data_IF_629981826875
#
_entry.id   IF_629981826875
#
_cell.length_a   1.000
_cell.length_b   1.000
_cell.length_c   1.000
_cell.angle_alpha   90.00
_cell.angle_beta   90.00
_cell.angle_gamma   90.00
#
_symmetry.space_group_name_H-M   'P 1'
#
loop_
_entity.id
_entity.type
_entity.pdbx_description
1 polymer ?
#
# COMPACT_ATOMS: atom_id res chain seq x y z
N UNK A 1 0.82 17.92 8.40
CA UNK A 1 1.84 16.93 8.67
C UNK A 1 3.00 16.86 7.80
N UNK A 2 4.42 17.35 8.05
CA UNK A 2 5.70 16.91 7.16
C UNK A 2 6.00 15.28 7.19
N UNK A 3 5.90 15.04 5.98
CA UNK A 3 6.52 13.60 5.79
C UNK A 3 7.53 13.44 6.31
N UNK A 4 7.97 12.83 7.10
CA UNK A 4 9.23 12.25 7.76
C UNK A 4 10.04 11.27 6.77
N UNK A 5 10.74 11.67 5.83
CA UNK A 5 11.42 10.46 4.89
C UNK A 5 12.44 10.12 5.48
N UNK A 6 13.19 10.76 6.62
CA UNK A 6 14.33 10.06 7.11
C UNK A 6 13.93 8.82 7.66
N UNK A 7 12.30 8.58 8.32
CA UNK A 7 12.13 7.55 9.34
C UNK A 7 11.49 6.28 8.13
N UNK A 8 10.88 6.86 6.94
CA UNK A 8 10.17 5.93 5.91
C UNK A 8 11.97 5.08 5.46
N UNK A 9 12.86 5.53 5.69
CA UNK A 9 14.30 4.89 4.92
C UNK A 9 14.81 4.09 6.25
N UNK A 10 14.47 4.66 7.77
CA UNK A 10 15.19 3.77 8.40
C UNK A 10 14.30 2.60 8.46
N UNK A 11 12.47 2.60 8.36
CA UNK A 11 11.98 1.35 8.49
C UNK A 11 11.66 0.65 7.36
N UNK A 12 12.39 1.29 5.99
CA UNK A 12 12.32 0.58 4.83
C UNK A 12 13.90 -0.58 5.04
N UNK A 13 15.01 -0.32 5.89
CA UNK A 13 16.40 -1.00 6.03
C UNK A 13 15.68 -2.42 6.39
N UNK A 14 14.84 -2.74 6.64
CA UNK A 14 14.64 -4.27 7.12
C UNK A 14 14.20 -5.18 5.86
N UNK A 15 13.73 -4.17 4.40
CA UNK A 15 12.96 -4.82 3.16
C UNK A 15 14.48 -4.81 2.59
N UNK A 16 15.38 -3.71 2.76
CA UNK A 16 16.56 -3.63 1.97
C UNK A 16 17.61 -4.08 2.25
N UNK A 17 17.64 -4.99 3.19
CA UNK A 17 18.17 -5.85 3.52
C UNK A 17 18.67 -6.91 2.82
N UNK A 18 20.01 -7.25 2.52
CA UNK A 18 20.28 -8.59 1.85
C UNK A 18 19.78 -8.27 0.22
N UNK A 19 19.95 -7.58 -0.33
CA UNK A 19 19.95 -6.65 -1.63
C UNK A 19 18.56 -6.70 -1.77
N UNK A 20 17.46 -6.50 -1.11
CA UNK A 20 15.80 -6.76 -1.25
C UNK A 20 15.49 -7.77 -0.69
N UNK A 21 16.19 -8.64 -0.29
CA UNK A 21 15.46 -10.06 0.04
C UNK A 21 14.96 -10.04 1.72
N UNK A 22 15.17 -8.66 2.28
CA UNK A 22 14.44 -8.93 3.30
C UNK A 22 15.47 -9.49 4.60
N UNK A 23 15.26 -9.06 6.06
CA UNK A 23 15.81 -9.87 6.72
C UNK A 23 14.72 -10.48 7.68
N UNK A 24 13.56 -10.72 7.21
CA UNK A 24 12.71 -11.27 7.99
C UNK A 24 12.54 -13.11 8.75
N UNK A 25 12.73 -13.39 9.48
CA UNK A 25 12.36 -15.12 9.80
C UNK A 25 11.50 -15.80 9.14
N UNK A 26 10.43 -14.98 8.74
CA UNK A 26 9.30 -15.40 8.05
C UNK A 26 8.78 -14.98 6.49
N UNK A 27 8.12 -15.69 5.57
CA UNK A 27 8.01 -15.19 4.17
C UNK A 27 7.40 -13.80 4.67
N UNK A 28 6.11 -13.49 5.75
CA UNK A 28 5.30 -12.35 5.63
C UNK A 28 4.79 -12.06 6.96
N UNK A 29 5.07 -10.79 6.92
CA UNK A 29 3.93 -10.76 8.79
C UNK A 29 2.75 -9.54 8.38
N UNK A 30 1.95 -10.14 10.04
CA UNK A 30 0.48 -9.25 10.02
C UNK A 30 1.17 -8.30 10.49
N UNK A 31 1.33 -6.85 11.25
CA UNK A 31 0.83 -6.07 12.32
C UNK A 31 -0.09 -5.47 12.66
N UNK A 32 -0.94 -6.14 13.89
CA UNK A 32 -2.45 -5.59 14.01
C UNK A 32 -2.36 -4.01 14.47
N UNK A 33 -3.50 -3.44 13.77
CA UNK A 33 -3.20 -1.99 14.39
C UNK A 33 -4.84 -2.22 15.04
N UNK A 34 -5.42 -0.50 15.21
CA UNK A 34 -6.69 -0.52 16.71
C UNK A 34 -7.51 -0.01 15.34
N UNK A 35 -7.43 0.83 13.86
CA UNK A 35 -8.45 1.01 13.01
C UNK A 35 -9.23 0.06 11.88
N UNK A 36 -10.00 -0.11 11.70
CA UNK A 36 -10.44 -0.96 10.33
C UNK A 36 -10.29 -0.54 9.07
N UNK A 37 -8.69 -0.44 9.32
CA UNK A 37 -7.93 -0.09 7.73
C UNK A 37 -6.61 -1.76 7.74
N UNK A 38 -6.80 -1.56 6.57
CA UNK A 38 -4.98 -2.16 6.40
C UNK A 38 -4.59 -1.92 5.15
N UNK A 39 -3.02 -1.89 4.97
CA UNK A 39 -2.66 -1.71 4.09
C UNK A 39 -1.84 -3.34 3.88
N UNK A 40 -1.76 -3.52 2.46
CA UNK A 40 -0.72 -4.81 1.71
C UNK A 40 0.64 -4.01 1.38
N UNK A 41 1.59 -4.84 1.78
CA UNK A 41 2.63 -4.33 0.56
C UNK A 41 3.28 -5.84 0.18
N UNK A 42 2.82 -7.00 -0.63
CA UNK A 42 3.22 -7.52 -1.15
C UNK A 42 4.37 -8.04 -1.68
N UNK A 43 5.05 -6.86 -2.30
CA UNK A 43 6.74 -6.95 -3.00
C UNK A 43 7.43 -5.91 -2.04
N UNK A 44 7.17 -5.87 -0.45
CA UNK A 44 8.53 -4.98 -0.48
C UNK A 44 9.76 -5.65 -0.02
N UNK A 45 9.80 -6.90 -0.69
CA UNK A 45 11.09 -7.53 -1.02
C UNK A 45 10.75 -8.18 -2.18
N UNK A 46 12.11 -8.45 -2.90
CA UNK A 46 12.54 -9.45 -3.76
C UNK A 46 11.05 -10.75 -3.63
N UNK A 47 10.49 -10.86 -5.42
CA UNK A 47 9.76 -12.38 -4.68
C UNK A 47 10.18 -13.02 -6.61
N UNK A 48 9.67 -14.46 -6.51
CA UNK A 48 9.30 -14.93 -7.93
C UNK A 48 8.23 -14.89 -8.62
N UNK A 49 8.01 -14.60 -9.89
CA UNK A 49 7.01 -14.68 -10.58
C UNK A 49 7.12 -15.22 -11.80
N UNK A 50 6.37 -16.63 -12.39
CA UNK A 50 6.91 -17.55 -13.11
C UNK A 50 8.09 -18.00 -13.22
N UNK A 51 8.88 -18.63 -12.20
CA UNK A 51 10.23 -18.90 -12.42
C UNK A 51 11.11 -17.87 -12.44
N UNK A 52 10.95 -16.58 -12.52
CA UNK A 52 11.47 -14.98 -12.53
C UNK A 52 11.54 -14.46 -11.47
N UNK A 53 13.01 -14.06 -11.26
CA UNK A 53 13.42 -13.27 -10.10
C UNK A 53 12.11 -11.67 -10.71
N UNK A 54 11.97 -10.65 -9.72
CA UNK A 54 11.10 -9.80 -9.70
C UNK A 54 11.68 -8.64 -8.54
N UNK A 55 12.41 -7.72 -9.07
CA UNK A 55 12.43 -6.72 -8.29
C UNK A 55 11.26 -6.17 -7.33
N UNK A 56 11.87 -6.10 -5.87
CA UNK A 56 11.23 -5.35 -4.89
C UNK A 56 10.72 -3.86 -5.36
N UNK A 57 9.37 -3.64 -4.95
CA UNK A 57 8.73 -2.34 -4.95
C UNK A 57 8.99 -1.77 -3.69
N UNK A 58 10.52 -1.33 -4.05
CA UNK A 58 10.98 -0.22 -2.82
C UNK A 58 9.97 0.42 -2.42
N UNK A 59 10.51 0.67 -1.34
CA UNK A 59 9.90 1.48 -0.19
C UNK A 59 8.26 1.19 -0.05
N UNK A 60 7.71 0.29 -0.52
CA UNK A 60 6.48 0.32 -0.30
C UNK A 60 6.31 -0.67 1.52
N UNK A 61 7.08 -1.20 1.97
CA UNK A 61 7.41 -1.78 2.82
C UNK A 61 7.69 -0.79 4.08
N UNK A 62 8.68 0.30 4.06
CA UNK A 62 8.99 1.32 4.73
C UNK A 62 7.83 2.21 4.95
N UNK A 63 6.99 2.35 3.59
CA UNK A 63 5.96 3.32 3.79
C UNK A 63 4.66 2.86 4.39
N UNK A 64 4.37 1.52 4.23
CA UNK A 64 3.00 0.66 4.98
C UNK A 64 3.68 0.76 6.38
N UNK A 65 4.83 0.11 7.22
CA UNK A 65 5.19 0.82 8.50
C UNK A 65 5.15 2.20 8.95
N UNK A 66 5.48 3.20 7.91
CA UNK A 66 5.16 4.69 8.44
C UNK A 66 3.76 5.36 8.25
N UNK A 67 2.91 4.63 7.71
CA UNK A 67 1.56 4.57 7.21
C UNK A 67 1.01 4.28 9.14
N UNK A 68 1.24 3.37 9.72
CA UNK A 68 0.97 2.20 10.47
C UNK A 68 1.33 3.22 11.61
N UNK A 69 2.22 3.81 11.60
CA UNK A 69 2.77 4.29 12.90
C UNK A 69 2.03 5.51 13.40
N UNK A 70 1.59 6.31 12.05
CA UNK A 70 0.68 7.58 11.87
C UNK A 70 -0.75 7.20 12.49
N UNK A 71 -1.28 6.20 12.38
CA UNK A 71 -2.65 5.90 11.81
C UNK A 71 -3.59 4.93 12.41
N UNK A 72 -2.33 4.24 13.30
CA UNK A 72 -2.37 2.99 14.02
C UNK A 72 -3.50 1.61 12.88
N UNK A 73 -3.15 1.78 11.82
CA UNK A 73 -3.65 0.71 10.26
C UNK A 73 -2.70 -0.39 10.69
N UNK A 74 -3.92 -1.66 10.51
CA UNK A 74 -3.49 -2.73 10.53
C UNK A 74 -2.26 -2.96 8.83
N UNK A 75 -1.53 -3.62 8.88
CA UNK A 75 -0.53 -4.35 7.80
C UNK A 75 -0.14 -5.32 7.21
N UNK A 76 0.11 -5.35 6.22
CA UNK A 76 0.56 -7.24 5.89
C UNK A 76 1.28 -6.97 5.30
N UNK A 77 2.92 -7.44 5.18
CA UNK A 77 3.60 -7.10 4.18
C UNK A 77 4.89 -8.13 3.52
N UNK A 78 5.55 -8.67 3.07
CA UNK A 78 6.65 -9.64 3.07
C UNK A 78 8.04 -9.12 3.30
N UNK A 79 8.07 -10.09 4.38
CA UNK A 79 9.34 -9.69 4.84
C UNK A 79 10.45 -10.39 4.41
N UNK A 80 10.83 -11.59 3.37
CA UNK A 80 12.34 -11.83 3.26
C UNK A 80 11.26 -12.80 2.10
N UNK A 81 12.75 -12.74 1.14
CA UNK A 81 12.25 -13.28 0.08
C UNK A 81 12.00 -14.76 0.16
N UNK A 82 11.26 -15.04 -1.02
CA UNK A 82 10.55 -16.76 -1.38
C UNK A 82 10.39 -16.87 -2.47
N UNK A 83 10.67 -18.48 -3.06
CA UNK A 83 10.07 -18.88 -5.10
C UNK A 83 8.67 -18.33 -5.41
N UNK A 84 8.22 -17.44 -4.51
CA UNK A 84 6.60 -17.12 -4.54
C UNK A 84 6.21 -15.77 -5.02
N UNK A 85 5.36 -15.79 -5.42
CA UNK A 85 4.43 -14.20 -5.78
C UNK A 85 3.37 -14.20 -4.73
N UNK A 86 3.45 -13.17 -3.60
CA UNK A 86 2.36 -13.38 -2.68
C UNK A 86 1.07 -12.55 -3.11
N UNK A 87 1.32 -11.62 -4.44
CA UNK A 87 0.24 -11.13 -5.25
C UNK A 87 -0.60 -11.87 -6.57
N UNK A 88 0.65 -12.39 -7.50
CA UNK A 88 0.33 -12.98 -8.41
C UNK A 88 -0.25 -15.00 -8.30
N UNK A 89 0.38 -15.71 -7.54
CA UNK A 89 0.29 -16.71 -7.23
C UNK A 89 -1.43 -17.26 -6.57
N UNK A 90 -1.66 -18.95 -6.44
CA UNK A 90 -2.59 -18.88 -6.04
C UNK A 90 -2.27 -18.36 -4.67
N UNK A 91 -3.32 -19.07 -3.68
CA UNK A 91 -3.78 -18.20 -1.90
C UNK A 91 -2.84 -19.34 -1.26
N UNK A 92 -2.87 -20.66 -1.49
CA UNK A 92 -1.94 -21.41 -1.27
C UNK A 92 -0.63 -21.38 -1.07
N UNK A 93 -0.09 -20.72 -2.07
CA UNK A 93 1.51 -20.72 -2.36
C UNK A 93 2.13 -19.18 -1.12
N UNK A 94 2.99 -19.83 -0.50
CA UNK A 94 3.79 -19.09 0.46
C UNK A 94 3.10 -18.72 1.43
N UNK A 95 1.35 -18.57 1.85
CA UNK A 95 0.76 -18.47 2.80
C UNK A 95 0.77 -17.45 2.99
N UNK A 96 0.50 -15.98 2.43
CA UNK A 96 0.28 -14.43 2.34
C UNK A 96 -1.13 -14.87 2.69
N UNK A 97 -1.94 -14.35 1.03
CA UNK A 97 -3.04 -14.78 1.09
C UNK A 97 -3.91 -14.87 1.83
N UNK A 98 -3.61 -16.53 2.13
CA UNK A 98 -4.35 -17.33 3.54
C UNK A 98 -4.09 -17.04 4.77
N UNK A 99 -3.04 -16.18 4.76
CA UNK A 99 -3.13 -15.54 6.43
C UNK A 99 -3.82 -14.27 6.48
N UNK A 100 -3.98 -13.09 4.95
CA UNK A 100 -4.69 -12.62 5.11
C UNK A 100 -6.18 -12.52 5.30
N UNK A 101 -6.83 -13.63 4.44
CA UNK A 101 -7.98 -14.41 4.65
C UNK A 101 -7.97 -15.28 5.83
N UNK A 102 -7.34 -15.37 6.58
CA UNK A 102 -7.72 -16.07 8.00
C UNK A 102 -7.97 -14.62 8.87
N UNK A 103 -7.16 -13.31 8.72
CA UNK A 103 -7.28 -12.14 9.89
C UNK A 103 -8.35 -11.34 9.36
N UNK A 104 -8.91 -11.11 8.06
CA UNK A 104 -10.25 -10.67 7.71
C UNK A 104 -11.06 -11.12 8.30
N UNK A 105 -11.50 -12.29 8.23
CA UNK A 105 -12.19 -13.20 8.80
C UNK A 105 -12.49 -12.67 10.47
N UNK A 106 -11.80 -12.75 11.45
CA UNK A 106 -11.41 -12.26 12.30
C UNK A 106 -11.12 -10.99 13.52
N UNK A 107 -11.43 -10.11 12.21
CA UNK A 107 -10.74 -8.74 12.55
C UNK A 107 -11.52 -8.01 11.92
N UNK A 108 -12.21 -6.67 12.52
CA UNK A 108 -13.08 -5.87 11.36
C UNK A 108 -12.33 -4.82 10.67
N UNK A 109 -11.55 -5.48 9.42
CA UNK A 109 -10.90 -4.42 8.60
C UNK A 109 -12.44 -4.45 7.60
N UNK A 110 -12.09 -2.73 6.99
CA UNK A 110 -13.29 -2.06 6.83
C UNK A 110 -12.67 -2.02 4.94
N UNK A 111 -11.86 -1.27 4.79
CA UNK A 111 -10.75 -1.15 3.70
C UNK A 111 -9.83 -1.99 4.07
N UNK A 112 -9.26 -1.97 2.37
CA UNK A 112 -7.45 -2.61 2.35
C UNK A 112 -7.35 -2.14 1.15
N UNK A 113 -6.19 -1.46 1.26
CA UNK A 113 -5.52 -0.98 0.52
C UNK A 113 -3.81 -1.94 -0.18
N UNK A 114 -3.72 -1.62 -1.38
CA UNK A 114 -2.49 -2.54 -2.04
C UNK A 114 -1.86 -1.70 -2.03
N UNK A 115 -0.69 -2.00 -1.86
CA UNK A 115 0.57 -0.91 -2.03
C UNK A 115 2.00 -1.51 -3.09
N UNK A 116 1.77 -0.85 -4.24
CA UNK A 116 2.44 -1.52 -5.23
C UNK A 116 3.81 -0.37 -5.85
N UNK A 117 4.84 -0.69 -6.22
CA UNK A 117 5.80 0.42 -6.81
C UNK A 117 5.37 0.15 -8.42
N UNK A 118 5.39 1.01 -9.01
CA UNK A 118 5.40 1.30 -10.33
C UNK A 118 6.45 1.21 -11.22
N UNK A 119 6.87 0.79 -12.18
CA UNK A 119 8.42 1.09 -13.22
C UNK A 119 8.55 2.64 -13.31
N UNK A 120 9.30 3.25 -13.72
CA UNK A 120 10.18 4.51 -13.86
C UNK A 120 9.45 4.78 -15.18
N UNK A 121 9.15 4.34 -16.37
CA UNK A 121 9.29 4.25 -17.25
C UNK A 121 7.26 4.82 -17.38
N UNK A 122 6.28 4.08 -16.77
CA UNK A 122 5.14 4.67 -16.56
C UNK A 122 5.32 6.28 -16.56
N UNK A 123 3.83 6.66 -17.12
CA UNK A 123 3.88 8.23 -17.77
C UNK A 123 2.99 8.61 -15.74
N UNK A 124 3.16 8.37 -15.18
CA UNK A 124 2.26 8.55 -13.74
C UNK A 124 2.99 8.13 -12.55
N UNK A 125 3.34 9.14 -11.69
CA UNK A 125 4.07 9.26 -10.39
C UNK A 125 3.33 8.41 -9.17
N UNK A 126 2.04 8.12 -9.41
CA UNK A 126 1.35 7.82 -8.25
C UNK A 126 -0.14 7.03 -8.96
N UNK A 127 -0.73 5.81 -9.08
CA UNK A 127 -1.67 5.40 -9.68
C UNK A 127 -2.90 4.60 -8.85
N UNK A 128 -4.30 5.45 -8.49
CA UNK A 128 -5.00 4.36 -7.56
C UNK A 128 -6.20 4.07 -8.58
N UNK A 129 -5.92 2.14 -7.72
CA UNK A 129 -7.68 1.82 -8.65
C UNK A 129 -8.13 0.84 -7.97
N UNK A 130 -9.32 0.11 -8.31
CA UNK A 130 -9.82 -1.04 -7.87
C UNK A 130 -9.57 -2.28 -8.92
N UNK A 131 -9.32 -3.34 -8.21
CA UNK A 131 -9.43 -4.57 -9.13
C UNK A 131 -11.01 -4.45 -9.78
N UNK A 132 -10.87 -5.14 -11.21
CA UNK A 132 -12.39 -5.31 -12.03
C UNK A 132 -12.83 -6.29 -11.34
N UNK A 133 -14.23 -6.02 -11.77
CA UNK A 133 -15.49 -7.07 -10.57
C UNK A 133 -15.61 -8.19 -11.28
N UNK A 134 -14.82 -9.10 -10.85
CA UNK A 134 -14.92 -10.36 -12.22
C UNK A 134 -16.66 -11.09 -11.69
N UNK A 135 -17.04 -10.88 -10.89
CA UNK A 135 -17.86 -11.92 -10.26
C UNK A 135 -19.10 -10.42 -9.85
N UNK A 136 -20.27 -10.60 -9.33
CA UNK A 136 -21.42 -9.87 -9.02
C UNK A 136 -20.76 -9.64 -7.11
N UNK A 137 -20.40 -10.49 -6.86
CA UNK A 137 -20.03 -10.57 -5.30
C UNK A 137 -18.64 -10.16 -4.59
N UNK A 138 -18.02 -9.98 -6.14
CA UNK A 138 -16.53 -9.49 -5.81
C UNK A 138 -16.33 -8.07 -5.28
N UNK A 139 -15.89 -7.95 -3.79
CA UNK A 139 -15.82 -6.54 -2.96
C UNK A 139 -15.14 -5.62 -3.58
N UNK A 140 -14.83 -5.62 -4.49
CA UNK A 140 -14.64 -4.71 -5.44
C UNK A 140 -14.61 -3.29 -4.99
N UNK A 141 -14.22 -2.50 -4.74
CA UNK A 141 -15.19 -0.89 -4.66
C UNK A 141 -15.10 0.04 -6.11
N UNK A 142 -15.22 -0.94 -6.97
CA UNK A 142 -15.16 -0.22 -8.85
C UNK A 142 -16.98 -0.54 -8.67
N UNK A 143 -17.83 1.23 -9.35
CA UNK A 143 -18.61 1.29 -9.32
C UNK A 143 -19.41 1.74 -7.74
N UNK A 144 -18.15 1.84 -6.75
CA UNK A 144 -18.95 2.43 -5.45
C UNK A 144 -18.84 4.37 -5.90
N UNK A 145 -19.77 5.17 -5.47
CA UNK A 145 -19.50 6.38 -5.90
C UNK A 145 -18.58 6.92 -4.83
N UNK A 146 -18.29 6.38 -3.41
CA UNK A 146 -17.30 7.36 -2.88
C UNK A 146 -15.85 7.39 -3.64
N UNK A 147 -15.33 6.24 -3.66
CA UNK A 147 -14.24 5.56 -4.48
C UNK A 147 -13.59 6.74 -5.56
N UNK A 148 -15.03 6.89 -6.81
CA UNK A 148 -15.02 7.93 -7.68
C UNK A 148 -15.08 9.11 -7.25
N UNK A 149 -15.71 9.54 -6.37
CA UNK A 149 -15.94 10.57 -5.46
C UNK A 149 -14.35 10.98 -4.72
N UNK A 150 -13.93 10.21 -4.03
CA UNK A 150 -12.18 10.46 -3.62
C UNK A 150 -11.37 10.61 -4.36
N UNK A 151 -11.61 9.83 -5.66
CA UNK A 151 -10.51 9.72 -6.65
C UNK A 151 -10.81 10.90 -7.52
N UNK A 152 -12.14 11.39 -8.13
CA UNK A 152 -11.86 12.59 -8.78
C UNK A 152 -11.62 13.63 -7.31
N UNK A 153 -12.08 13.72 -6.46
CA UNK A 153 -11.34 14.61 -5.32
C UNK A 153 -9.57 14.79 -5.45
N UNK A 154 -9.31 13.46 -5.88
CA UNK A 154 -7.81 13.04 -5.29
C UNK A 154 -7.32 14.26 -6.87
N UNK A 155 -7.86 13.71 -8.01
CA UNK A 155 -7.53 13.71 -9.53
C UNK A 155 -7.83 15.71 -9.63
N UNK A 156 -8.82 16.21 -9.27
CA UNK A 156 -9.21 17.27 -9.39
C UNK A 156 -8.97 18.65 -8.64
N UNK A 157 -9.20 18.35 -7.42
CA UNK A 157 -7.91 18.91 -6.30
C UNK A 157 -6.86 18.96 -5.65
N UNK A 158 -5.87 17.66 -5.88
CA UNK A 158 -4.60 17.85 -5.70
C UNK A 158 -4.53 18.02 -3.98
N UNK A 159 -4.40 16.57 -3.16
CA UNK A 159 -4.35 16.71 -1.98
C UNK A 159 -2.94 16.80 -1.44
N UNK A 160 -2.48 18.15 -0.50
CA UNK A 160 -1.51 18.22 0.05
C UNK A 160 -1.40 17.47 1.62
N UNK A 161 -2.98 17.71 2.44
CA UNK A 161 -3.31 17.36 3.99
C UNK A 161 -4.56 17.09 4.03
N UNK A 162 -5.40 16.52 5.17
CA UNK A 162 -6.33 16.09 5.58
C UNK A 162 -6.74 16.06 6.78
N UNK A 163 -7.09 17.27 7.65
CA UNK A 163 -7.62 17.70 9.14
C UNK A 163 -9.47 17.42 9.26
N UNK A 164 -9.72 16.72 10.46
CA UNK A 164 -10.85 16.65 10.86
C UNK A 164 -11.12 17.25 12.14
N UNK A 165 -11.60 18.54 12.15
CA UNK A 165 -12.58 18.93 13.39
C UNK A 165 -13.95 19.18 12.70
N UNK A 166 -15.08 18.26 13.47
CA UNK A 166 -16.36 19.01 13.41
C UNK A 166 -17.25 19.21 12.09
N UNK A 167 -17.69 18.13 11.49
CA UNK A 167 -19.32 18.50 10.43
C UNK A 167 -19.63 19.42 9.71
N UNK A 168 -18.19 19.99 9.30
CA UNK A 168 -18.49 20.65 8.24
C UNK A 168 -17.00 21.08 6.96
N UNK A 169 -17.40 21.21 6.10
CA UNK A 169 -16.37 20.90 5.05
C UNK A 169 -16.54 22.22 4.56
N UNK A 170 -15.68 22.87 4.15
CA UNK A 170 -15.69 24.36 3.17
C UNK A 170 -14.19 24.47 3.11
N UNK A 171 -13.74 24.51 1.29
CA UNK A 171 -12.38 24.96 0.88
C UNK A 171 -11.65 25.50 1.08
N UNK A 172 -10.25 25.20 0.59
CA UNK A 172 -9.22 26.32 0.86
C UNK A 172 -8.23 26.34 -1.07
N UNK A 173 -7.98 27.57 -1.41
CA UNK A 173 -7.28 28.00 -3.06
C UNK A 173 -6.40 27.72 -2.51
N UNK A 174 -5.75 27.13 -3.96
CA UNK A 174 -4.26 26.74 -4.38
C UNK A 174 -3.36 28.05 -4.46
N UNK A 175 -1.81 27.88 -4.68
CA UNK A 175 -1.06 28.30 -6.18
C UNK A 175 0.48 28.00 -6.26
N UNK A 176 1.51 26.45 -6.37
CA UNK A 176 2.76 27.01 -6.41
C UNK A 176 3.23 27.29 -7.84
N UNK A 177 4.08 28.50 -7.58
CA UNK A 177 4.60 29.65 -8.72
C UNK A 177 5.71 28.53 -9.26
N UNK A 178 5.84 28.59 -10.84
CA UNK A 178 6.67 27.69 -11.47
C UNK A 178 8.30 28.11 -10.98
N UNK A 179 8.52 26.57 -10.46
CA UNK A 179 10.11 26.95 -10.75
C UNK A 179 10.58 26.56 -11.71
N UNK A 180 11.30 27.36 -11.90
CA UNK A 180 12.46 27.67 -13.03
C UNK A 180 13.99 27.45 -12.51
N UNK A 181 14.18 26.19 -12.99
CA UNK A 181 15.56 25.28 -12.73
C UNK A 181 16.67 26.30 -13.88
N UNK A 182 17.26 26.62 -12.99
CA UNK A 182 18.54 27.41 -13.67
C UNK A 182 19.61 26.46 -13.32
#
# INVERSE_FOLDING_TARGET
MEVDCKRIEELEKVFSANHYNGSGNTAFRIEEGSVPIMLSAPHAVNHFRDGKLKAADCYTGGIARYLRELTGCSIIYSASFTETDPNYDSPKAGGYKESLKAYLKTHPVYLLMDLHGAAREREFAVEMGTAPRKRKEDASLLQYPFVDDVIKAILEEKFLFLNTEKKNISKNVFLPQKIKIR
#
